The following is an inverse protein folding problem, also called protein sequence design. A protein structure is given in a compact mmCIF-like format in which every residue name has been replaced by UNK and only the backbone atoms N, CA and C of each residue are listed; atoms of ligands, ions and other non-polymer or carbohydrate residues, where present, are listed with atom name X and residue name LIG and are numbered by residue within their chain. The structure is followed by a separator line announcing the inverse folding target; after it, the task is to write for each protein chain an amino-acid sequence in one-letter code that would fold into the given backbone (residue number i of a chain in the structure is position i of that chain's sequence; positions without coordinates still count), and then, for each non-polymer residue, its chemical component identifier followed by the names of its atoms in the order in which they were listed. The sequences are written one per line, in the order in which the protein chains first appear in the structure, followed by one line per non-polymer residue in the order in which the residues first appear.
data_IF_353892391427
#
_entry.id   IF_353892391427
#
_cell.length_a   1.000
_cell.length_b   1.000
_cell.length_c   1.000
_cell.angle_alpha   90.00
_cell.angle_beta   90.00
_cell.angle_gamma   90.00
#
_symmetry.space_group_name_H-M   'P 1'
#
loop_
_entity.id
_entity.type
_entity.pdbx_description
1 polymer ?
#
# COMPACT_ATOMS: atom_id res chain seq x y z
N UNK A 1 -2.73 31.47 65.84
CA UNK A 1 -2.21 31.42 64.29
C UNK A 1 -1.55 29.90 63.46
N UNK A 2 -0.87 29.47 64.56
CA UNK A 2 -0.90 27.94 64.49
C UNK A 2 -1.42 26.84 64.04
N UNK A 3 -2.63 26.65 64.83
CA UNK A 3 -3.33 25.80 64.55
C UNK A 3 -3.76 25.41 63.24
N UNK A 4 -4.21 26.86 62.29
CA UNK A 4 -5.09 26.74 61.15
C UNK A 4 -3.45 26.46 60.25
N UNK A 5 -2.63 26.99 60.38
CA UNK A 5 -1.28 26.82 59.61
C UNK A 5 -1.00 25.40 59.85
N UNK A 6 -1.16 24.52 60.72
CA UNK A 6 -0.75 22.84 60.74
C UNK A 6 -1.87 22.36 59.96
N UNK A 7 -2.92 22.73 59.87
CA UNK A 7 -4.22 22.38 59.05
C UNK A 7 -4.03 22.41 57.84
N UNK A 8 -3.66 23.88 57.11
CA UNK A 8 -3.38 23.90 55.89
C UNK A 8 -2.16 23.08 55.43
N UNK A 9 -1.22 22.76 56.05
CA UNK A 9 -0.33 21.98 55.73
C UNK A 9 -0.56 20.48 55.71
N UNK A 10 -1.54 19.81 56.21
CA UNK A 10 -1.76 18.69 56.62
C UNK A 10 -2.80 18.28 55.15
N UNK A 11 -3.62 19.71 54.81
CA UNK A 11 -4.44 19.57 53.33
C UNK A 11 -3.97 19.64 52.25
N UNK A 12 -2.73 20.60 52.15
CA UNK A 12 -1.92 20.37 51.20
C UNK A 12 -1.10 19.08 50.89
N UNK A 13 -0.69 18.35 52.13
CA UNK A 13 -0.24 16.90 52.26
C UNK A 13 -1.16 15.63 51.34
N UNK A 14 -2.55 16.13 51.97
CA UNK A 14 -3.38 15.00 51.23
C UNK A 14 -3.61 15.41 49.53
N UNK A 15 -3.33 16.64 48.75
CA UNK A 15 -3.55 16.99 47.77
C UNK A 15 -2.28 16.17 46.83
N UNK A 16 -1.26 15.46 47.31
CA UNK A 16 -0.09 15.03 47.16
C UNK A 16 0.08 13.74 46.92
N UNK A 17 -0.94 13.20 46.98
CA UNK A 17 -1.57 11.37 46.68
C UNK A 17 -2.60 11.30 45.82
N UNK A 18 -2.91 12.59 44.58
CA UNK A 18 -4.11 12.36 43.99
C UNK A 18 -3.31 12.13 42.40
N UNK A 19 -2.22 11.97 42.40
CA UNK A 19 -1.57 11.48 40.98
C UNK A 19 -1.64 10.15 40.73
N UNK A 20 -2.88 9.76 40.61
CA UNK A 20 -2.98 8.31 39.87
C UNK A 20 -3.59 8.76 38.36
N UNK A 21 -2.44 9.05 37.80
CA UNK A 21 -2.45 9.33 36.46
C UNK A 21 -2.96 7.21 35.60
N UNK A 22 -4.24 7.73 35.36
CA UNK A 22 -4.46 5.79 34.76
C UNK A 22 -3.77 6.01 33.62
N UNK A 23 -2.98 5.13 33.45
CA UNK A 23 -2.43 4.83 32.35
C UNK A 23 -2.99 4.81 30.92
N UNK A 24 -2.69 5.84 29.72
CA UNK A 24 -3.31 5.54 28.93
C UNK A 24 -3.36 4.32 28.09
N UNK A 25 -4.19 3.52 27.37
CA UNK A 25 -4.21 2.50 26.73
C UNK A 25 -3.19 2.42 25.88
N UNK A 26 -1.40 2.10 25.99
CA UNK A 26 -0.59 1.94 24.68
C UNK A 26 -1.23 0.80 23.56
N UNK A 27 -1.52 1.02 23.02
CA UNK A 27 -1.98 0.22 22.18
C UNK A 27 -1.02 -0.65 21.93
N UNK A 28 -0.92 -1.72 22.54
CA UNK A 28 0.71 -2.86 22.39
C UNK A 28 0.35 -3.73 21.14
N UNK A 29 1.70 -3.08 20.19
CA UNK A 29 1.56 -4.69 19.07
C UNK A 29 2.17 -5.62 19.69
N UNK A 30 1.50 -6.47 20.04
CA UNK A 30 1.14 -7.81 20.07
C UNK A 30 1.02 -8.74 19.42
N UNK A 31 2.07 -9.38 18.45
CA UNK A 31 1.62 -10.29 17.12
C UNK A 31 1.06 -11.68 17.42
N UNK A 32 -0.33 -11.69 17.43
CA UNK A 32 -0.88 -13.20 17.04
C UNK A 32 -0.86 -12.67 15.40
N UNK A 33 0.19 -13.62 14.78
CA UNK A 33 0.44 -13.67 13.36
C UNK A 33 -0.59 -13.32 12.69
N UNK A 34 -2.02 -14.23 12.89
CA UNK A 34 -3.02 -14.30 12.53
C UNK A 34 -3.91 -12.99 12.34
N UNK A 35 -3.36 -12.46 13.51
CA UNK A 35 -4.49 -10.87 13.66
C UNK A 35 -3.59 -9.88 12.73
N UNK A 36 -2.32 -10.08 12.56
CA UNK A 36 -1.56 -8.80 12.06
C UNK A 36 -2.02 -9.12 10.22
N UNK A 37 -2.16 -9.84 9.71
CA UNK A 37 -2.13 -10.36 8.17
C UNK A 37 -3.72 -10.12 7.95
N UNK A 38 -5.13 -10.37 8.62
CA UNK A 38 -6.30 -9.83 8.59
C UNK A 38 -6.35 -8.34 8.64
N UNK A 39 -5.27 -7.52 9.51
CA UNK A 39 -5.57 -5.76 9.57
C UNK A 39 -4.83 -5.40 8.72
N UNK A 40 -3.91 -5.99 7.85
CA UNK A 40 -2.75 -5.66 6.80
C UNK A 40 -4.17 -5.54 5.70
N UNK A 41 -4.56 -6.79 5.25
CA UNK A 41 -5.75 -6.63 4.30
C UNK A 41 -6.91 -5.97 4.36
N UNK A 42 -6.79 -5.50 5.36
CA UNK A 42 -8.19 -5.09 5.27
C UNK A 42 -8.03 -3.05 5.46
N UNK A 43 -6.33 -3.12 5.64
CA UNK A 43 -6.28 -1.60 5.58
C UNK A 43 -5.53 -1.37 4.68
N UNK A 44 -5.52 -2.16 3.32
CA UNK A 44 -4.28 -2.16 2.33
C UNK A 44 -4.78 -0.72 1.71
N UNK A 45 -4.18 0.00 1.58
CA UNK A 45 -4.18 1.22 0.26
C UNK A 45 -4.97 0.93 -1.37
N UNK A 46 -5.63 1.05 -1.82
CA UNK A 46 -6.34 0.89 -2.42
C UNK A 46 -5.98 2.24 -3.97
N UNK A 47 -5.70 1.71 -5.32
CA UNK A 47 -5.40 2.29 -5.87
C UNK A 47 -6.61 3.72 -6.54
N UNK A 48 -5.83 4.94 -6.72
CA UNK A 48 -6.75 5.87 -7.35
C UNK A 48 -6.10 6.50 -8.53
N UNK A 49 -6.98 7.71 -9.70
CA UNK A 49 -6.64 8.55 -10.43
C UNK A 49 -5.39 9.12 -10.00
N UNK A 50 -5.15 8.54 -10.82
CA UNK A 50 -3.02 9.26 -11.09
C UNK A 50 -2.06 8.49 -10.39
N UNK A 51 -2.42 7.65 -10.10
CA UNK A 51 -1.13 6.59 -9.15
C UNK A 51 -0.61 6.35 -10.74
N UNK A 52 0.45 5.91 -11.04
CA UNK A 52 1.60 5.29 -11.35
C UNK A 52 2.16 3.93 -11.24
N UNK A 53 1.51 2.63 -12.07
CA UNK A 53 2.16 1.95 -11.89
C UNK A 53 2.98 1.40 -12.96
N UNK A 54 4.06 0.72 -12.57
CA UNK A 54 4.62 -0.87 -13.36
C UNK A 54 3.81 -1.92 -13.43
N UNK A 55 3.62 -2.18 -14.53
CA UNK A 55 3.10 -3.60 -14.71
C UNK A 55 3.83 -4.55 -15.35
N UNK A 56 4.56 -5.92 -14.80
CA UNK A 56 5.33 -6.41 -15.52
C UNK A 56 4.63 -8.33 -15.54
N UNK A 57 4.36 -8.44 -16.55
CA UNK A 57 3.94 -10.18 -16.83
C UNK A 57 4.84 -11.04 -17.00
N UNK A 58 4.78 -12.10 -16.24
CA UNK A 58 5.69 -13.19 -16.49
C UNK A 58 4.90 -14.82 -16.83
N UNK A 59 5.19 -15.50 -17.76
CA UNK A 59 4.93 -16.80 -18.03
C UNK A 59 5.87 -17.71 -18.40
N UNK A 60 5.48 -18.71 -18.00
CA UNK A 60 6.30 -19.95 -18.69
C UNK A 60 7.11 -20.32 -19.95
N UNK A 61 6.05 -19.35 -21.36
CA UNK A 61 6.76 -18.90 -22.52
C UNK A 61 6.42 -17.47 -22.61
N UNK A 62 8.05 -17.07 -22.22
CA UNK A 62 8.15 -16.13 -22.74
C UNK A 62 7.98 -15.43 -23.81
N UNK A 63 7.05 -16.20 -25.02
CA UNK A 63 6.91 -15.46 -26.18
C UNK A 63 5.45 -14.83 -25.92
N UNK A 64 4.62 -15.84 -25.33
CA UNK A 64 3.12 -15.78 -24.42
C UNK A 64 3.05 -14.55 -23.75
N UNK A 65 4.35 -13.85 -22.76
CA UNK A 65 3.77 -12.84 -21.82
C UNK A 65 4.47 -11.29 -23.15
N UNK A 66 5.30 -11.67 -24.48
CA UNK A 66 5.72 -10.48 -24.92
C UNK A 66 4.66 -9.84 -25.78
N UNK A 67 3.28 -10.37 -25.64
CA UNK A 67 2.55 -9.03 -26.37
C UNK A 67 1.93 -7.73 -24.98
N UNK A 68 2.04 -8.28 -23.48
CA UNK A 68 1.64 -7.90 -22.55
C UNK A 68 2.96 -7.06 -22.35
N UNK A 69 3.85 -7.00 -22.37
CA UNK A 69 5.24 -5.94 -21.90
C UNK A 69 5.37 -5.36 -23.27
N UNK A 70 5.51 -4.17 -23.60
CA UNK A 70 5.90 -3.62 -24.44
C UNK A 70 7.32 -3.48 -24.13
N UNK A 71 8.03 -3.19 -25.21
CA UNK A 71 9.42 -2.44 -25.00
C UNK A 71 9.04 -1.21 -25.64
N UNK A 72 9.69 -0.19 -24.75
CA UNK A 72 9.95 1.29 -25.38
C UNK A 72 10.81 1.35 -26.56
N UNK A 73 9.93 2.33 -27.62
CA UNK A 73 10.62 2.19 -28.81
C UNK A 73 11.95 3.23 -29.17
N UNK A 74 12.10 3.81 -28.04
CA UNK A 74 13.14 4.78 -27.69
C UNK A 74 14.62 3.42 -27.21
N UNK A 75 14.73 2.49 -27.35
CA UNK A 75 15.70 1.26 -27.32
C UNK A 75 15.90 1.29 -28.45
N UNK A 76 15.33 1.14 -29.51
CA UNK A 76 15.96 0.88 -30.84
C UNK A 76 16.84 1.87 -31.70
N UNK A 77 17.15 2.70 -31.48
CA UNK A 77 18.03 3.82 -31.93
C UNK A 77 19.35 3.94 -31.67
N UNK A 78 20.20 3.15 -31.91
CA UNK A 78 21.64 3.78 -31.72
C UNK A 78 22.45 3.42 -30.06
N UNK A 79 23.38 2.35 -30.23
CA UNK A 79 23.79 2.56 -28.74
C UNK A 79 23.41 2.22 -27.74
N UNK A 80 23.44 0.56 -27.05
CA UNK A 80 22.77 -0.17 -26.16
C UNK A 80 23.91 0.69 -25.18
N UNK A 81 23.73 1.80 -24.34
CA UNK A 81 24.19 2.17 -23.20
C UNK A 81 23.49 1.07 -22.09
N UNK A 82 24.78 0.28 -21.10
CA UNK A 82 24.09 -0.35 -20.51
C UNK A 82 23.78 0.24 -19.10
N UNK A 83 22.25 1.03 -19.52
CA UNK A 83 21.52 2.17 -18.59
C UNK A 83 20.28 1.64 -18.53
N UNK A 84 19.64 0.57 -17.62
CA UNK A 84 18.28 0.28 -17.46
C UNK A 84 17.24 0.32 -18.59
N UNK A 85 17.06 -1.01 -18.48
CA UNK A 85 15.70 -1.25 -19.89
C UNK A 85 14.66 -0.61 -18.96
N UNK A 86 14.11 0.90 -19.49
CA UNK A 86 12.96 2.15 -19.31
C UNK A 86 11.57 0.68 -19.51
N UNK A 87 11.09 0.60 -18.08
CA UNK A 87 9.77 -0.05 -18.07
C UNK A 87 8.53 0.58 -18.16
N UNK A 88 7.75 0.02 -18.80
CA UNK A 88 6.58 0.90 -18.92
C UNK A 88 6.00 1.47 -18.07
N UNK A 89 5.50 2.78 -17.89
CA UNK A 89 4.31 2.95 -16.77
C UNK A 89 2.97 3.17 -17.10
N UNK A 90 2.14 2.79 -16.24
CA UNK A 90 0.85 3.12 -16.83
C UNK A 90 -0.20 4.06 -15.61
N UNK A 91 -0.56 4.97 -16.23
CA UNK A 91 -1.52 5.77 -15.17
C UNK A 91 -2.68 5.55 -14.70
N UNK A 92 -2.82 5.69 -13.87
CA UNK A 92 -4.77 5.62 -13.95
C UNK A 92 -5.34 6.62 -14.26
N UNK A 93 -6.26 6.65 -15.00
CA UNK A 93 -6.88 7.88 -15.14
C UNK A 93 -8.22 7.87 -14.73
N UNK A 94 -8.86 9.53 -14.99
CA UNK A 94 -9.75 9.51 -14.03
C UNK A 94 -11.35 9.51 -14.20
N UNK A 95 -11.45 7.64 -15.06
CA UNK A 95 -12.17 7.33 -14.49
C UNK A 95 -11.99 5.82 -13.94
N UNK A 96 -10.65 5.86 -13.68
CA UNK A 96 -9.97 4.46 -12.93
C UNK A 96 -9.48 3.38 -13.62
N UNK A 97 -9.11 3.59 -15.02
CA UNK A 97 -8.55 2.76 -15.94
C UNK A 97 -7.46 2.56 -16.26
N UNK A 98 -6.62 1.89 -16.71
CA UNK A 98 -5.60 1.47 -17.31
C UNK A 98 -5.20 1.18 -18.51
N UNK A 99 -4.99 1.94 -20.18
CA UNK A 99 -4.74 1.35 -21.09
C UNK A 99 -3.76 0.05 -21.11
N UNK A 100 -4.09 -0.84 -21.19
CA UNK A 100 -3.03 -1.65 -21.03
C UNK A 100 -3.00 -2.85 -22.19
N UNK A 101 -1.78 -3.02 -23.05
CA UNK A 101 -1.50 -4.31 -23.96
C UNK A 101 -2.36 -5.44 -24.00
N UNK A 102 -3.27 -5.58 -25.12
CA UNK A 102 -4.28 -6.42 -25.54
C UNK A 102 -5.18 -6.72 -24.78
N UNK A 103 -5.44 -6.21 -23.68
CA UNK A 103 -6.76 -5.83 -22.76
C UNK A 103 -7.61 -4.34 -22.81
N UNK A 104 -6.87 -3.36 -23.61
CA UNK A 104 -7.45 -2.15 -23.55
C UNK A 104 -7.60 -1.55 -22.16
N UNK A 105 -8.44 -1.00 -21.91
CA UNK A 105 -9.26 -0.31 -20.86
C UNK A 105 -9.72 -1.60 -19.84
N UNK A 106 -8.93 -1.14 -18.47
CA UNK A 106 -8.44 -2.62 -17.36
C UNK A 106 -8.97 -1.11 -16.05
N UNK A 107 -10.11 -1.47 -15.69
CA UNK A 107 -10.58 -0.73 -14.02
C UNK A 107 -9.93 -1.32 -13.24
N UNK A 108 -8.68 -0.45 -12.47
CA UNK A 108 -7.84 -1.13 -11.49
C UNK A 108 -8.18 0.18 -10.02
N UNK A 109 -8.94 1.38 -9.94
CA UNK A 109 -9.17 1.74 -9.16
C UNK A 109 -10.15 1.44 -8.49
N UNK A 110 -9.83 1.31 -6.87
CA UNK A 110 -10.80 0.57 -5.72
C UNK A 110 -9.95 -0.16 -5.16
N UNK A 111 -9.22 -0.79 -6.24
CA UNK A 111 -8.55 -2.24 -5.52
C UNK A 111 -7.74 -1.87 -5.34
N UNK A 112 -6.95 -3.18 -3.91
CA UNK A 112 -5.50 -3.22 -3.74
C UNK A 112 -4.70 -3.67 -4.44
N UNK A 113 -3.61 -3.95 -4.61
CA UNK A 113 -2.18 -4.06 -4.85
C UNK A 113 -2.56 -6.09 -5.27
N UNK A 114 -2.96 -6.27 -4.28
CA UNK A 114 -3.20 -8.16 -4.84
C UNK A 114 -4.45 -7.87 -5.20
N UNK A 115 -5.67 -7.22 -5.17
CA UNK A 115 -6.82 -7.26 -5.75
C UNK A 115 -6.52 -7.29 -7.77
N UNK A 116 -5.74 -5.69 -7.21
CA UNK A 116 -5.46 -5.43 -8.92
C UNK A 116 -4.29 -6.60 -9.58
N UNK A 117 -3.56 -7.09 -9.22
CA UNK A 117 -2.61 -8.71 -9.32
C UNK A 117 -3.31 -9.59 -10.14
N UNK A 118 -4.75 -9.76 -9.12
CA UNK A 118 -5.24 -10.98 -9.29
C UNK A 118 -6.09 -10.75 -10.45
N UNK A 119 -7.05 -9.92 -10.19
CA UNK A 119 -7.95 -8.76 -11.71
C UNK A 119 -7.32 -9.49 -13.20
N UNK A 120 -5.40 -8.56 -13.31
CA UNK A 120 -4.67 -9.15 -14.19
C UNK A 120 -4.87 -10.06 -14.75
N UNK A 121 -4.48 -11.03 -13.49
CA UNK A 121 -3.78 -12.65 -13.85
C UNK A 121 -5.48 -13.32 -14.30
N UNK A 122 -6.29 -13.12 -14.11
CA UNK A 122 -7.62 -13.54 -14.67
C UNK A 122 -8.17 -13.31 -16.02
N UNK A 123 -7.83 -11.93 -16.26
CA UNK A 123 -8.12 -11.56 -17.55
C UNK A 123 -7.05 -11.83 -18.66
N UNK A 124 -5.66 -12.20 -18.32
CA UNK A 124 -4.10 -12.18 -19.14
C UNK A 124 -4.46 -13.95 -19.37
N UNK A 125 -5.01 -14.46 -18.10
CA UNK A 125 -4.84 -15.99 -18.28
C UNK A 125 -5.95 -16.57 -19.60
N UNK A 126 -6.79 -15.65 -19.76
CA UNK A 126 -7.88 -15.77 -20.57
C UNK A 126 -6.91 -16.21 -22.59
N UNK A 127 -5.89 -15.55 -22.51
CA UNK A 127 -5.23 -15.43 -23.49
C UNK A 127 -3.63 -16.26 -23.88
N UNK A 128 -3.09 -17.09 -23.00
CA UNK A 128 -2.22 -17.53 -22.27
C UNK A 128 -1.91 -18.24 -21.03
N UNK A 129 -1.04 -19.12 -21.07
CA UNK A 129 -1.23 -20.51 -20.13
C UNK A 129 0.59 -20.26 -19.72
#
# INVERSE_FOLDING_TARGET
MSKYFLGVVLLVYLFLFSNCASRKDMIYLQPDSTELRTFYETNAPKLQAGDILTISVTAADVRAAAPFNPISPYQGSGTITTTNPYMPTYTIDDNGEVDFPKLGKVKLAGLTRTQAINHLRDEIGKFIV
#
